data_IF_091361955562
#
_entry.id   IF_091361955562
#
_cell.length_a   1.000
_cell.length_b   1.000
_cell.length_c   1.000
_cell.angle_alpha   90.00
_cell.angle_beta   90.00
_cell.angle_gamma   90.00
#
_symmetry.space_group_name_H-M   'P 1'
#
loop_
_entity.id
_entity.type
_entity.pdbx_description
1 polymer ?
#
# COMPACT_ATOMS: atom_id res chain seq x y z
N UNK A 1 54.06 22.97 70.23
CA UNK A 1 54.08 21.51 70.28
C UNK A 1 52.16 21.39 71.10
N UNK A 2 52.02 21.76 71.52
CA UNK A 2 50.73 21.93 71.89
C UNK A 2 49.26 22.35 71.13
N UNK A 3 49.51 22.93 70.02
CA UNK A 3 48.51 23.52 68.76
C UNK A 3 48.34 22.38 67.97
N UNK A 4 49.23 21.27 67.75
CA UNK A 4 49.10 20.35 66.68
C UNK A 4 48.10 19.29 67.22
N UNK A 5 48.05 19.08 68.96
CA UNK A 5 47.46 18.00 69.82
C UNK A 5 45.81 18.47 69.84
N UNK A 6 45.70 19.72 69.55
CA UNK A 6 44.55 20.47 69.95
C UNK A 6 43.70 20.26 68.71
N UNK A 7 44.49 20.55 67.27
CA UNK A 7 44.16 20.50 66.19
C UNK A 7 43.29 19.05 65.60
N UNK A 8 44.49 17.91 66.74
CA UNK A 8 43.89 16.58 66.16
C UNK A 8 42.67 16.16 67.06
N UNK A 9 42.78 16.74 68.22
CA UNK A 9 41.36 16.20 69.16
C UNK A 9 39.86 16.77 68.82
N UNK A 10 40.25 18.21 68.04
CA UNK A 10 38.79 18.87 67.29
C UNK A 10 38.33 18.00 66.44
N UNK A 11 39.49 17.71 65.54
CA UNK A 11 39.45 17.13 64.00
C UNK A 11 38.67 15.63 64.55
N UNK A 12 39.38 14.56 65.54
CA UNK A 12 38.30 13.20 66.40
C UNK A 12 37.29 13.35 66.71
N UNK A 13 37.09 14.64 67.35
CA UNK A 13 35.45 15.05 67.94
C UNK A 13 34.30 15.37 66.91
N UNK A 14 35.09 16.06 65.93
CA UNK A 14 33.91 16.33 64.52
C UNK A 14 33.86 15.67 63.77
N UNK A 15 34.93 13.85 63.49
CA UNK A 15 34.79 12.83 62.91
C UNK A 15 33.46 12.36 63.75
N UNK A 16 33.50 11.91 65.05
CA UNK A 16 32.74 11.21 66.05
C UNK A 16 31.58 11.69 66.18
N UNK A 17 31.33 13.51 66.10
CA UNK A 17 29.56 13.68 65.84
C UNK A 17 29.09 13.58 64.88
N UNK A 18 30.15 13.47 63.25
CA UNK A 18 29.77 13.09 62.13
C UNK A 18 29.02 11.78 62.16
N UNK A 19 30.01 10.60 62.20
CA UNK A 19 29.69 9.51 62.20
C UNK A 19 28.22 9.35 63.42
N UNK A 20 28.14 10.10 64.22
CA UNK A 20 26.81 9.43 65.52
C UNK A 20 25.56 10.02 64.51
N UNK A 21 25.72 11.44 64.29
CA UNK A 21 24.73 12.09 63.23
C UNK A 21 24.38 11.37 61.87
N UNK A 22 25.58 10.64 60.91
CA UNK A 22 25.19 9.83 59.71
C UNK A 22 24.22 8.75 60.65
N UNK A 23 24.71 8.00 61.23
CA UNK A 23 24.53 6.49 62.19
C UNK A 23 22.36 6.62 62.75
N UNK A 24 22.12 8.13 62.72
CA UNK A 24 20.51 8.19 63.24
C UNK A 24 19.70 7.51 62.68
N UNK A 25 18.37 7.02 62.71
CA UNK A 25 17.54 6.29 61.78
C UNK A 25 16.41 7.38 61.80
N UNK A 26 16.52 7.30 60.51
CA UNK A 26 15.23 8.16 59.72
C UNK A 26 14.53 7.38 58.85
N UNK A 27 12.97 7.42 59.16
CA UNK A 27 12.33 6.35 58.11
C UNK A 27 13.23 5.02 57.93
N UNK A 28 12.87 4.00 58.57
CA UNK A 28 13.81 2.87 58.09
C UNK A 28 14.73 2.60 57.81
N UNK A 29 15.79 3.88 57.55
CA UNK A 29 17.12 4.03 56.96
C UNK A 29 17.87 4.96 57.99
N UNK A 30 19.56 5.28 58.19
CA UNK A 30 20.27 6.13 58.39
C UNK A 30 19.96 6.95 58.02
N UNK A 31 20.72 8.34 58.44
CA UNK A 31 20.68 9.77 57.22
C UNK A 31 21.88 9.08 56.38
N UNK A 32 23.05 8.29 56.75
CA UNK A 32 24.01 7.94 56.28
C UNK A 32 23.31 7.43 54.48
N UNK A 33 22.13 6.99 54.51
CA UNK A 33 22.09 5.53 53.28
C UNK A 33 21.26 6.85 52.52
N UNK A 34 20.18 7.81 53.44
CA UNK A 34 19.78 8.58 52.42
C UNK A 34 20.30 9.87 51.72
N UNK A 35 22.13 10.10 52.32
CA UNK A 35 22.84 10.59 51.59
C UNK A 35 23.72 9.84 50.47
N UNK A 36 23.86 8.53 50.51
CA UNK A 36 24.37 8.15 49.55
C UNK A 36 23.02 7.53 48.39
N UNK A 37 21.89 7.46 48.60
CA UNK A 37 20.68 7.59 47.71
C UNK A 37 20.63 8.96 46.76
N UNK A 38 20.87 9.92 47.56
CA UNK A 38 20.80 11.71 47.32
C UNK A 38 22.25 11.41 46.31
N UNK A 39 23.65 10.94 46.26
CA UNK A 39 24.46 10.91 46.07
C UNK A 39 24.45 10.21 44.78
N UNK A 40 23.55 9.12 44.44
CA UNK A 40 24.05 8.15 43.26
C UNK A 40 22.61 8.64 42.25
N UNK A 41 21.22 9.73 42.77
CA UNK A 41 20.90 10.30 42.10
C UNK A 41 21.26 11.82 41.68
N UNK A 42 22.35 12.58 42.40
CA UNK A 42 22.88 13.53 41.73
C UNK A 42 24.30 13.16 40.84
N UNK A 43 24.81 11.96 41.33
CA UNK A 43 25.87 11.64 39.86
C UNK A 43 25.46 11.20 38.94
N UNK A 44 23.58 10.56 38.70
CA UNK A 44 23.21 10.27 37.66
C UNK A 44 22.82 11.54 36.53
N UNK A 45 22.45 12.60 37.47
CA UNK A 45 22.25 13.66 36.25
C UNK A 45 23.25 14.70 36.34
N UNK A 46 24.57 14.44 36.95
CA UNK A 46 25.89 14.78 36.14
C UNK A 46 26.40 14.02 35.03
N UNK A 47 25.79 12.52 35.26
CA UNK A 47 26.42 11.11 34.28
C UNK A 47 25.57 11.96 32.90
N UNK A 48 24.34 12.26 32.96
CA UNK A 48 23.29 12.48 32.14
C UNK A 48 23.49 13.57 31.57
N UNK A 49 24.16 14.98 32.25
CA UNK A 49 24.96 16.46 31.52
C UNK A 49 26.52 16.14 30.61
N UNK A 50 27.35 15.06 31.48
CA UNK A 50 28.20 14.67 30.82
C UNK A 50 28.26 14.07 29.14
N UNK A 51 26.56 12.83 28.97
CA UNK A 51 26.73 11.86 28.01
C UNK A 51 26.19 12.35 27.35
N UNK A 52 25.08 13.90 27.07
CA UNK A 52 24.40 15.14 26.43
C UNK A 52 25.96 15.51 26.29
N UNK A 53 26.77 15.95 26.37
CA UNK A 53 27.38 16.68 26.51
C UNK A 53 28.65 16.30 25.23
N UNK A 54 28.36 15.11 25.66
CA UNK A 54 29.67 13.70 24.73
C UNK A 54 29.17 13.71 23.51
N UNK A 55 27.79 13.63 23.74
CA UNK A 55 27.08 13.03 22.31
C UNK A 55 27.14 14.57 21.20
N UNK A 56 26.83 15.76 22.19
CA UNK A 56 26.37 16.61 21.38
C UNK A 56 27.81 17.37 20.89
N UNK A 57 29.03 17.07 21.51
CA UNK A 57 29.88 17.76 20.96
C UNK A 57 30.60 16.94 20.30
N UNK A 58 30.85 15.89 20.53
CA UNK A 58 31.91 14.65 19.87
C UNK A 58 31.25 13.69 18.99
N UNK A 59 30.46 13.17 19.62
CA UNK A 59 29.80 12.07 18.86
C UNK A 59 28.33 12.84 16.85
N UNK A 60 28.55 14.11 17.47
CA UNK A 60 27.90 14.85 16.40
C UNK A 60 28.55 15.28 15.29
N UNK A 61 30.02 15.52 15.66
CA UNK A 61 30.90 15.76 15.13
C UNK A 61 31.59 14.69 14.16
N UNK A 62 32.01 13.55 14.54
CA UNK A 62 32.20 12.49 14.01
C UNK A 62 30.86 12.20 12.89
N UNK A 63 29.86 11.89 13.10
CA UNK A 63 28.37 11.64 12.65
C UNK A 63 28.31 12.87 10.97
N UNK A 64 28.74 13.80 11.30
CA UNK A 64 29.18 15.13 9.88
C UNK A 64 30.09 14.58 9.29
N UNK A 65 31.01 13.75 9.59
CA UNK A 65 32.49 13.20 8.74
C UNK A 65 31.65 11.87 7.77
N UNK A 66 30.80 11.12 8.29
CA UNK A 66 30.29 9.82 7.47
C UNK A 66 29.57 9.99 6.46
N UNK A 67 29.69 9.42 5.28
CA UNK A 67 28.94 9.51 3.83
C UNK A 67 27.31 9.43 4.25
N UNK A 68 26.90 8.85 5.39
CA UNK A 68 25.36 8.76 5.73
C UNK A 68 24.58 9.65 6.48
N UNK A 69 23.68 10.29 5.69
CA UNK A 69 22.68 11.11 6.50
C UNK A 69 22.20 10.65 8.02
N UNK A 70 21.74 9.35 7.61
CA UNK A 70 21.34 8.38 8.75
C UNK A 70 22.01 8.57 9.68
N UNK A 71 23.15 8.34 9.91
CA UNK A 71 23.83 8.85 11.10
C UNK A 71 23.14 9.71 12.40
N UNK A 72 23.61 10.82 11.67
CA UNK A 72 23.36 12.14 11.97
C UNK A 72 21.99 12.22 12.85
N UNK A 73 21.05 11.80 11.92
CA UNK A 73 19.66 11.55 12.24
C UNK A 73 19.81 10.84 13.55
N UNK A 74 19.98 9.54 13.41
CA UNK A 74 20.06 8.44 14.19
C UNK A 74 20.59 8.94 15.75
N UNK A 75 21.57 9.74 15.88
CA UNK A 75 22.18 10.35 17.39
C UNK A 75 21.15 11.28 17.72
N UNK A 76 21.65 12.58 16.62
CA UNK A 76 20.24 13.30 16.99
C UNK A 76 19.04 13.28 17.92
N UNK A 77 18.24 11.95 17.39
CA UNK A 77 16.85 11.21 17.99
C UNK A 77 17.15 10.64 19.14
N UNK A 78 18.27 9.87 19.41
CA UNK A 78 18.66 9.09 20.54
C UNK A 78 19.10 10.00 21.74
N UNK A 79 19.90 11.18 21.60
CA UNK A 79 20.43 11.70 22.58
C UNK A 79 19.74 12.01 23.86
N UNK A 80 18.46 12.64 23.82
CA UNK A 80 17.90 13.26 24.85
C UNK A 80 17.25 11.69 25.27
N UNK A 81 16.54 10.61 24.60
CA UNK A 81 16.14 9.89 24.94
C UNK A 81 16.90 8.95 26.51
N UNK A 82 18.17 8.91 25.52
CA UNK A 82 19.02 8.52 26.41
C UNK A 82 19.54 8.95 27.85
N UNK A 83 19.62 10.48 27.59
CA UNK A 83 19.77 11.19 28.70
C UNK A 83 18.67 11.12 29.67
N UNK A 84 17.35 10.87 29.48
CA UNK A 84 16.41 10.99 30.22
C UNK A 84 15.94 9.53 30.76
N UNK A 85 16.66 8.16 30.20
CA UNK A 85 16.71 7.15 30.71
C UNK A 85 17.82 6.89 32.03
N UNK A 86 18.89 7.59 31.45
CA UNK A 86 20.56 7.84 32.60
C UNK A 86 19.61 8.28 34.02
N UNK A 87 18.96 9.67 34.15
CA UNK A 87 18.36 10.06 35.37
C UNK A 87 17.39 8.95 35.30
N UNK A 88 16.78 8.50 34.87
CA UNK A 88 15.62 7.21 35.34
C UNK A 88 15.98 6.55 36.13
N UNK A 89 16.81 5.69 35.89
CA UNK A 89 17.71 4.62 36.04
C UNK A 89 18.55 5.03 37.53
N UNK A 90 18.95 6.19 37.52
CA UNK A 90 19.65 6.71 38.97
C UNK A 90 18.74 7.00 39.79
N UNK A 91 17.61 7.51 39.50
CA UNK A 91 16.46 7.80 40.40
C UNK A 91 16.30 6.39 41.02
N UNK A 92 15.62 5.17 40.51
CA UNK A 92 15.82 4.00 40.61
C UNK A 92 16.87 3.84 41.69
N UNK A 93 17.52 3.26 41.11
CA UNK A 93 19.03 2.83 41.60
C UNK A 93 19.39 3.29 43.03
N UNK A 94 18.84 4.84 43.06
CA UNK A 94 19.12 5.60 44.23
C UNK A 94 17.88 5.49 45.51
N UNK A 95 16.86 5.07 44.90
CA UNK A 95 15.44 4.80 45.81
C UNK A 95 15.69 2.99 46.64
N UNK A 96 16.12 2.68 45.61
CA UNK A 96 16.00 1.47 45.97
C UNK A 96 17.47 0.49 46.88
N UNK A 97 18.36 1.67 46.68
CA UNK A 97 19.44 1.59 47.51
C UNK A 97 18.57 2.09 49.19
N UNK A 98 17.70 2.21 49.59
CA UNK A 98 17.05 2.64 50.80
C UNK A 98 15.75 1.34 50.81
N UNK A 99 15.72 1.23 51.80
CA UNK A 99 15.26 -0.05 52.85
C UNK A 99 13.75 0.77 52.98
N UNK A 100 13.45 1.02 52.04
CA UNK A 100 11.56 1.22 51.75
C UNK A 100 10.33 0.15 52.33
N UNK A 101 9.29 0.51 52.65
CA UNK A 101 8.10 -0.65 53.06
C UNK A 101 7.57 -0.79 51.09
N UNK A 102 7.26 -2.21 51.66
CA UNK A 102 6.95 -2.96 50.70
C UNK A 102 5.93 -2.22 49.17
N UNK A 103 5.17 -1.14 50.08
CA UNK A 103 4.05 -0.20 49.14
C UNK A 103 5.08 0.42 48.77
N UNK A 104 5.78 1.27 48.83
CA UNK A 104 6.60 2.25 48.35
C UNK A 104 7.71 1.76 47.30
N UNK A 105 8.14 0.30 47.11
CA UNK A 105 9.24 -0.25 46.75
C UNK A 105 8.41 -0.42 44.93
N UNK A 106 7.21 -1.52 45.35
CA UNK A 106 6.32 -1.49 44.35
C UNK A 106 5.86 -0.26 43.24
N UNK A 107 5.02 0.88 44.47
CA UNK A 107 5.15 2.21 43.75
C UNK A 107 5.87 2.62 42.41
N UNK A 108 7.40 2.70 43.21
CA UNK A 108 8.82 3.36 42.04
C UNK A 108 9.16 1.98 40.76
N UNK A 109 8.42 0.91 41.28
CA UNK A 109 8.49 -0.09 40.32
C UNK A 109 7.91 0.10 39.56
N UNK A 110 6.65 0.44 39.16
CA UNK A 110 5.16 0.85 38.41
C UNK A 110 5.61 1.96 37.41
N UNK A 111 5.90 3.23 38.64
CA UNK A 111 6.55 4.41 38.30
C UNK A 111 8.19 4.13 36.97
N UNK A 112 8.73 3.34 37.38
CA UNK A 112 9.66 3.14 36.49
C UNK A 112 9.37 2.89 35.40
N UNK A 113 8.92 1.65 35.42
CA UNK A 113 8.72 1.01 34.13
C UNK A 113 7.59 1.52 33.35
N UNK A 114 6.50 2.50 34.00
CA UNK A 114 6.09 3.57 32.50
C UNK A 114 6.89 4.66 32.06
N UNK A 115 7.25 5.45 32.66
CA UNK A 115 8.88 6.22 32.49
C UNK A 115 9.36 5.41 31.65
N UNK A 116 10.22 4.61 31.56
CA UNK A 116 10.95 3.58 30.53
C UNK A 116 10.05 3.35 29.34
N UNK A 117 8.95 3.02 29.27
CA UNK A 117 8.27 2.76 27.87
C UNK A 117 7.66 3.86 27.83
N UNK A 118 7.65 4.74 28.75
CA UNK A 118 7.53 6.28 27.61
C UNK A 118 8.49 6.68 27.23
N UNK A 119 9.28 6.33 27.42
CA UNK A 119 10.48 7.18 26.87
C UNK A 119 11.25 6.43 25.49
N UNK A 120 10.71 5.12 25.40
CA UNK A 120 11.64 4.05 24.35
C UNK A 120 10.59 4.74 23.53
N UNK A 121 8.84 5.03 23.74
CA UNK A 121 7.86 5.70 22.99
C UNK A 121 8.15 6.53 22.41
N UNK A 122 8.78 7.49 23.52
CA UNK A 122 8.82 8.85 22.64
C UNK A 122 10.15 9.20 21.93
N UNK A 123 11.15 8.10 21.80
CA UNK A 123 12.26 7.87 21.05
C UNK A 123 12.04 7.46 19.62
N UNK A 124 11.02 6.66 19.86
CA UNK A 124 10.68 5.59 18.52
C UNK A 124 10.04 7.05 17.57
N UNK A 125 9.02 7.31 18.12
CA UNK A 125 7.82 8.26 17.49
C UNK A 125 9.09 9.71 17.06
N UNK A 126 10.10 9.68 17.84
CA UNK A 126 11.37 11.28 17.31
C UNK A 126 12.09 10.53 15.91
N UNK A 127 12.49 9.39 16.18
CA UNK A 127 13.17 8.89 15.21
C UNK A 127 12.33 8.38 13.88
N UNK A 128 11.25 8.35 14.02
CA UNK A 128 10.32 8.04 12.84
C UNK A 128 9.94 9.34 12.20
N UNK A 129 9.85 10.51 13.07
CA UNK A 129 9.14 12.11 12.55
C UNK A 129 10.63 12.57 11.60
N UNK A 130 11.72 11.79 12.49
CA UNK A 130 13.02 12.76 11.79
C UNK A 130 13.28 12.06 10.31
N UNK A 131 12.69 10.79 10.31
CA UNK A 131 12.92 10.25 9.00
C UNK A 131 11.74 10.18 7.91
N UNK A 132 10.52 10.43 8.55
CA UNK A 132 9.46 11.71 7.88
C UNK A 132 10.01 12.71 6.82
N UNK A 133 10.80 13.65 7.88
CA UNK A 133 11.00 14.66 7.59
C UNK A 133 12.28 15.01 6.37
N UNK A 134 13.11 13.69 6.46
CA UNK A 134 14.36 14.02 5.57
C UNK A 134 14.16 13.46 4.59
N UNK A 135 13.18 12.07 4.39
CA UNK A 135 13.54 11.12 3.58
C UNK A 135 12.03 11.18 2.93
N UNK A 136 10.41 11.34 3.48
CA UNK A 136 9.48 11.89 2.93
C UNK A 136 9.03 12.86 2.33
N UNK A 137 9.05 14.07 2.99
CA UNK A 137 8.75 14.89 3.11
C UNK A 137 9.19 15.75 1.66
N UNK A 138 10.59 15.67 1.16
CA UNK A 138 10.81 16.22 0.33
C UNK A 138 11.08 15.26 -1.03
N UNK A 139 10.27 14.27 -0.76
CA UNK A 139 9.78 13.65 -2.06
C UNK A 139 7.93 13.99 -2.29
N UNK A 140 7.48 14.34 -1.21
CA UNK A 140 6.38 14.89 -1.64
C UNK A 140 6.04 16.74 -1.90
N UNK A 141 7.33 17.17 -1.50
CA UNK A 141 7.34 18.35 -1.98
C UNK A 141 7.54 18.21 -3.58
N UNK A 142 8.11 17.83 -4.02
CA UNK A 142 8.49 17.54 -5.58
C UNK A 142 7.56 16.47 -6.28
N UNK A 143 6.41 16.13 -5.54
CA UNK A 143 5.42 15.51 -6.60
C UNK A 143 4.61 16.63 -6.49
N UNK A 144 3.72 16.76 -8.20
CA UNK A 144 2.92 17.87 -8.38
C UNK A 144 1.20 17.21 -7.90
N UNK A 145 1.66 16.48 -7.14
CA UNK A 145 0.60 15.37 -6.18
C UNK A 145 -0.07 15.75 -5.10
N UNK A 146 -1.33 16.30 -5.43
CA UNK A 146 -2.31 16.75 -3.92
C UNK A 146 -2.32 16.16 -2.90
N UNK A 147 -2.31 14.45 -3.58
CA UNK A 147 -2.57 13.33 -2.36
C UNK A 147 -1.60 12.91 -1.77
N UNK A 148 -0.45 13.17 -2.08
CA UNK A 148 0.67 12.87 -1.32
C UNK A 148 1.10 14.09 0.29
N UNK A 149 0.60 15.25 -0.31
CA UNK A 149 0.44 16.66 0.85
C UNK A 149 -0.60 15.93 1.80
N UNK A 150 -1.93 15.01 1.39
CA UNK A 150 -2.96 14.60 2.73
C UNK A 150 -2.35 13.44 2.71
N UNK A 151 -2.45 12.88 2.40
CA UNK A 151 -1.71 11.54 3.16
C UNK A 151 -0.66 11.58 4.11
N UNK A 152 0.57 12.11 4.08
CA UNK A 152 1.41 12.15 5.52
C UNK A 152 1.24 12.74 6.04
N UNK A 153 0.69 13.46 6.30
CA UNK A 153 0.17 13.79 7.80
C UNK A 153 -0.74 12.91 8.51
N UNK A 154 -1.56 12.46 7.78
CA UNK A 154 -2.89 11.49 8.48
C UNK A 154 -1.89 10.16 8.84
N UNK A 155 -0.95 9.62 8.10
CA UNK A 155 -0.18 8.38 8.10
C UNK A 155 0.85 8.78 9.40
N UNK A 156 1.48 9.56 9.11
CA UNK A 156 2.35 10.13 10.59
C UNK A 156 1.63 10.20 11.57
N UNK A 157 0.77 10.95 11.72
CA UNK A 157 -0.24 11.24 12.97
C UNK A 157 -1.09 9.97 13.29
N UNK A 158 -1.76 9.19 12.59
CA UNK A 158 -1.80 7.17 12.90
C UNK A 158 -0.82 6.66 13.47
N UNK A 159 0.53 6.27 12.86
CA UNK A 159 1.56 5.80 13.46
C UNK A 159 2.21 6.38 14.91
N UNK A 160 2.47 7.39 15.29
CA UNK A 160 2.25 7.60 16.57
C UNK A 160 1.44 7.70 17.92
N UNK A 161 -0.21 7.72 17.08
CA UNK A 161 -1.59 7.38 17.92
C UNK A 161 -1.25 5.35 18.18
N UNK A 162 -0.57 5.03 17.54
CA UNK A 162 -0.51 3.73 17.48
C UNK A 162 0.11 3.85 18.19
N UNK A 163 1.81 4.43 17.96
CA UNK A 163 3.04 3.69 19.26
C UNK A 163 2.41 4.27 20.40
N UNK A 164 1.60 5.37 21.28
CA UNK A 164 1.29 5.76 22.20
C UNK A 164 0.20 4.89 22.89
N UNK A 165 -0.43 4.64 22.18
CA UNK A 165 -1.32 3.24 22.70
C UNK A 165 -0.50 1.89 23.44
N UNK A 166 0.11 1.64 22.17
CA UNK A 166 0.94 1.13 22.61
C UNK A 166 1.72 0.57 23.52
N UNK A 167 2.22 2.18 23.89
CA UNK A 167 3.28 2.20 25.16
C UNK A 167 2.35 2.55 26.17
N UNK A 168 1.36 2.88 26.51
CA UNK A 168 0.03 2.83 27.24
C UNK A 168 -0.06 1.34 28.07
N UNK A 169 -0.15 0.81 26.65
CA UNK A 169 -1.00 -0.57 26.96
C UNK A 169 0.64 -1.27 27.88
N UNK A 170 1.59 -1.79 27.87
CA UNK A 170 3.12 -2.19 27.72
C UNK A 170 2.98 -1.34 29.12
N UNK A 171 3.05 -0.25 29.14
CA UNK A 171 3.43 0.40 30.56
C UNK A 171 2.53 0.09 31.81
N UNK A 172 1.07 -0.06 31.59
CA UNK A 172 0.18 -0.20 32.32
C UNK A 172 0.64 -2.00 32.65
N UNK A 173 0.41 -2.98 31.52
CA UNK A 173 0.72 -4.54 31.77
C UNK A 173 2.39 -4.41 32.38
N UNK A 174 3.28 -3.83 32.63
CA UNK A 174 4.48 -3.93 33.18
C UNK A 174 4.38 -3.48 34.76
N UNK A 175 3.45 -2.26 34.61
CA UNK A 175 3.26 -1.76 36.27
C UNK A 175 2.03 -2.84 36.90
N UNK A 176 1.62 -4.17 36.72
CA UNK A 176 0.67 -4.93 37.52
C UNK A 176 -0.89 -4.63 37.15
N UNK A 177 -1.09 -3.78 36.36
CA UNK A 177 -2.57 -3.38 36.26
C UNK A 177 -2.99 -4.64 35.23
N UNK A 178 -4.20 -5.27 35.58
CA UNK A 178 -5.17 -6.49 34.33
C UNK A 178 -5.51 -5.12 33.46
N UNK A 179 -4.66 -5.71 32.22
CA UNK A 179 -5.23 -5.05 30.68
C UNK A 179 -5.62 -5.45 29.64
N UNK A 180 -6.82 -6.84 30.63
CA UNK A 180 -7.57 -7.47 29.58
C UNK A 180 -8.52 -6.85 28.67
N UNK A 181 -9.10 -5.74 29.98
CA UNK A 181 -10.23 -5.19 29.30
C UNK A 181 -10.01 -4.27 27.92
N UNK A 182 -8.86 -3.72 28.64
CA UNK A 182 -8.05 -2.64 27.26
C UNK A 182 -7.58 -2.91 26.48
N UNK A 183 -6.69 -4.45 26.12
CA UNK A 183 -6.98 -5.17 24.96
C UNK A 183 -7.94 -5.59 24.21
N UNK A 184 -9.01 -6.25 24.93
CA UNK A 184 -10.26 -6.40 24.29
C UNK A 184 -11.00 -5.37 23.36
N UNK A 185 -11.07 -4.39 24.18
CA UNK A 185 -11.39 -3.30 23.97
C UNK A 185 -10.54 -2.49 22.32
N UNK A 186 -9.49 -2.65 22.92
CA UNK A 186 -8.28 -1.94 21.35
C UNK A 186 -8.54 -3.27 20.33
N UNK A 187 -8.88 -4.50 20.54
CA UNK A 187 -9.44 -5.36 19.61
C UNK A 187 -10.78 -5.00 18.73
N UNK A 188 -11.54 -5.08 19.42
CA UNK A 188 -12.89 -4.91 18.87
C UNK A 188 -12.68 -3.27 17.95
N UNK A 189 -12.10 -2.03 18.64
CA UNK A 189 -12.05 -1.00 18.29
C UNK A 189 -11.54 -1.27 16.73
N UNK A 190 -9.81 -2.12 17.04
CA UNK A 190 -9.06 -1.81 15.80
C UNK A 190 -9.79 -2.65 15.00
N UNK A 191 -10.73 -4.49 15.20
CA UNK A 191 -11.21 -4.66 13.83
C UNK A 191 -12.03 -4.25 13.39
N UNK A 192 -12.92 -2.97 14.36
CA UNK A 192 -14.20 -2.02 13.61
C UNK A 192 -13.31 -0.35 12.53
N UNK A 193 -11.66 -0.29 12.95
CA UNK A 193 -11.59 -0.04 12.05
C UNK A 193 -10.98 -0.23 10.87
N UNK A 194 -10.94 -1.65 11.11
CA UNK A 194 -10.02 -2.24 9.79
C UNK A 194 -11.08 -2.74 8.68
N UNK A 195 -12.49 -2.99 9.20
CA UNK A 195 -13.62 -2.95 8.73
C UNK A 195 -13.95 -1.53 7.80
N UNK A 196 -13.68 -0.36 8.63
CA UNK A 196 -14.37 0.29 7.78
C UNK A 196 -13.12 0.84 6.58
N UNK A 197 -11.75 0.74 6.91
CA UNK A 197 -10.18 1.04 6.06
C UNK A 197 -10.68 -0.26 5.11
N UNK A 198 -11.57 -1.48 4.88
CA UNK A 198 -11.14 -2.53 4.05
C UNK A 198 -11.32 -2.21 2.47
N UNK A 199 -12.16 -1.15 2.11
CA UNK A 199 -12.38 -0.63 1.27
C UNK A 199 -11.37 0.11 -0.04
N UNK A 200 -10.70 0.90 0.86
CA UNK A 200 -9.58 1.54 0.82
C UNK A 200 -8.30 0.79 0.33
N UNK A 201 -8.08 0.37 1.06
CA UNK A 201 -6.93 -0.98 1.45
C UNK A 201 -7.09 -2.02 -0.01
N UNK A 202 -7.90 -2.62 -0.04
CA UNK A 202 -8.27 -2.84 -1.19
C UNK A 202 -8.31 -2.87 -2.64
N UNK A 203 -8.57 -1.18 -2.73
CA UNK A 203 -8.09 -0.42 -3.65
C UNK A 203 -6.55 -0.22 -3.83
N UNK A 204 -6.01 0.01 -3.08
CA UNK A 204 -4.61 0.45 -2.96
C UNK A 204 -4.26 -1.21 -3.71
N UNK A 205 -4.33 -2.42 -3.05
CA UNK A 205 -3.79 -3.47 -3.95
C UNK A 205 -4.05 -3.47 -4.92
N UNK A 206 -5.50 -3.50 -5.74
CA UNK A 206 -5.96 -3.21 -6.85
C UNK A 206 -4.98 -2.75 -7.56
N UNK A 207 -5.04 -1.21 -7.09
CA UNK A 207 -3.52 -0.31 -7.89
C UNK A 207 -2.10 -1.15 -8.24
N UNK A 208 -2.08 -1.49 -7.05
CA UNK A 208 -0.26 -2.59 -6.97
C UNK A 208 -0.42 -3.38 -7.83
N UNK A 209 -1.25 -4.55 -7.98
CA UNK A 209 -1.55 -5.33 -9.10
C UNK A 209 -1.46 -5.12 -10.32
N UNK A 210 -2.44 -3.80 -10.59
CA UNK A 210 -2.31 -3.25 -12.08
C UNK A 210 -0.78 -2.43 -12.68
N UNK A 211 -0.33 -2.23 -11.66
CA UNK A 211 0.70 -1.72 -12.21
C UNK A 211 2.35 -2.68 -12.27
N UNK A 212 2.17 -3.74 -11.29
CA UNK A 212 3.03 -4.98 -11.06
C UNK A 212 2.94 -5.59 -12.63
N UNK A 213 1.55 -6.21 -12.83
CA UNK A 213 0.90 -7.50 -13.32
C UNK A 213 0.83 -6.82 -14.92
N UNK A 214 0.47 -5.28 -14.82
CA UNK A 214 0.03 -5.04 -16.43
C UNK A 214 -0.97 -5.40 -17.16
N UNK A 215 -1.96 -5.68 -16.75
CA UNK A 215 -3.48 -6.87 -17.59
C UNK A 215 -3.40 -5.54 -18.83
N UNK A 216 -3.53 -3.85 -18.62
CA UNK A 216 -3.92 -3.26 -19.26
C UNK A 216 -2.67 -1.83 -18.91
N UNK A 217 -2.47 -0.70 -20.06
CA UNK A 217 -1.99 0.31 -19.44
C UNK A 217 -3.06 1.70 -19.97
N UNK A 218 -2.33 2.29 -19.48
CA UNK A 218 -2.65 4.25 -19.93
C UNK A 218 -2.82 3.52 -21.72
N UNK A 219 -3.66 4.68 -22.31
CA UNK A 219 -4.26 4.41 -23.72
C UNK A 219 -4.46 3.11 -23.93
N UNK A 220 -4.70 1.83 -23.55
CA UNK A 220 -5.24 0.34 -24.03
C UNK A 220 -6.91 0.92 -23.75
N UNK A 221 -7.72 0.09 -24.70
CA UNK A 221 -8.99 0.10 -24.61
C UNK A 221 -9.03 -1.28 -24.15
N UNK A 222 -9.95 -0.80 -22.94
CA UNK A 222 -10.55 -2.11 -22.30
C UNK A 222 -12.11 -2.27 -22.20
N UNK A 223 -12.50 -3.30 -21.84
CA UNK A 223 -13.75 -3.85 -21.38
C UNK A 223 -13.56 -4.23 -19.96
N UNK A 224 -14.63 -3.83 -19.00
CA UNK A 224 -14.04 -4.00 -17.58
C UNK A 224 -15.63 -3.28 -16.62
N UNK A 225 -16.40 -4.03 -15.95
CA UNK A 225 -17.76 -3.96 -15.48
C UNK A 225 -19.12 -3.04 -16.11
N UNK A 226 -18.50 -3.57 -17.39
CA UNK A 226 -19.81 -3.63 -18.38
C UNK A 226 -19.35 -2.85 -19.32
N UNK A 227 -18.11 -1.83 -18.90
CA UNK A 227 -17.82 -0.19 -19.70
C UNK A 227 -16.77 -1.01 -20.32
N UNK A 228 -17.20 -0.18 -21.86
CA UNK A 228 -15.84 -0.60 -23.07
C UNK A 228 -15.13 0.96 -23.47
N UNK A 229 -13.92 1.31 -22.79
CA UNK A 229 -12.95 2.65 -22.95
C UNK A 229 -12.10 2.65 -23.18
N UNK A 230 -11.26 3.44 -23.04
CA UNK A 230 -9.48 3.53 -23.22
C UNK A 230 -9.38 4.16 -21.88
N UNK A 231 -8.55 3.31 -20.93
CA UNK A 231 -7.98 3.87 -20.39
C UNK A 231 -7.08 5.12 -20.04
N UNK A 232 -7.49 6.51 -19.13
CA UNK A 232 -6.80 7.86 -19.20
C UNK A 232 -6.14 7.33 -18.10
N UNK A 233 -6.11 7.35 -16.91
CA UNK A 233 -5.62 7.65 -15.91
C UNK A 233 -5.56 6.25 -15.17
N UNK A 234 -4.40 5.60 -14.46
CA UNK A 234 -4.50 4.60 -13.48
C UNK A 234 -4.23 5.59 -12.10
N UNK A 235 -4.86 5.93 -11.54
CA UNK A 235 -4.95 6.37 -9.91
C UNK A 235 -4.83 5.31 -9.01
N UNK A 236 -4.00 6.35 -7.85
CA UNK A 236 -3.72 5.02 -6.61
C UNK A 236 -5.02 4.35 -6.12
N UNK A 237 -6.13 5.07 -6.28
CA UNK A 237 -7.06 4.08 -5.78
C UNK A 237 -7.97 3.53 -6.84
N UNK A 238 -8.18 4.13 -8.22
CA UNK A 238 -9.41 4.24 -9.32
C UNK A 238 -9.03 4.16 -11.04
N UNK A 239 -8.90 3.57 -11.58
CA UNK A 239 -8.67 4.06 -13.15
C UNK A 239 -9.79 4.43 -13.84
N UNK A 240 -9.79 5.36 -14.67
CA UNK A 240 -10.72 6.29 -15.10
C UNK A 240 -10.27 5.63 -17.06
N UNK A 241 -12.22 5.67 -17.17
CA UNK A 241 -11.79 4.85 -18.59
C UNK A 241 -12.86 6.24 -19.37
N UNK A 242 -11.97 6.58 -20.42
CA UNK A 242 -13.09 7.10 -21.58
C UNK A 242 -13.79 6.58 -22.42
N UNK A 243 -15.08 6.11 -22.32
CA UNK A 243 -16.04 5.51 -22.90
C UNK A 243 -16.12 6.11 -24.30
N UNK A 244 -16.65 4.87 -25.82
CA UNK A 244 -16.65 5.46 -26.52
C UNK A 244 -17.47 6.82 -27.24
N UNK A 245 -18.27 7.29 -26.56
CA UNK A 245 -19.77 7.52 -26.38
C UNK A 245 -18.47 9.23 -25.28
N UNK A 246 -17.63 9.52 -24.89
CA UNK A 246 -16.77 9.79 -24.69
C UNK A 246 -17.13 10.84 -23.00
N UNK A 247 -17.75 9.99 -22.43
CA UNK A 247 -18.09 10.32 -21.30
C UNK A 247 -16.08 9.35 -19.82
N UNK A 248 -16.30 10.22 -18.78
CA UNK A 248 -15.08 9.61 -18.25
C UNK A 248 -16.10 8.53 -17.13
N UNK A 249 -15.55 7.22 -16.91
CA UNK A 249 -15.94 6.61 -15.80
C UNK A 249 -14.91 6.45 -15.01
N UNK A 250 -15.39 6.12 -13.77
CA UNK A 250 -14.10 6.23 -12.66
C UNK A 250 -14.10 4.78 -11.85
N UNK A 251 -13.74 3.88 -12.01
CA UNK A 251 -13.95 2.27 -11.45
C UNK A 251 -12.96 2.34 -10.25
N UNK A 252 -13.08 1.69 -9.68
CA UNK A 252 -12.27 1.52 -7.88
C UNK A 252 -11.34 0.26 -8.85
N UNK A 253 -9.80 0.02 -7.68
CA UNK A 253 -9.14 -0.66 -8.80
C UNK A 253 -9.00 -1.82 -8.12
N UNK A 254 -10.14 -2.24 -7.25
CA UNK A 254 -10.23 -3.21 -6.36
C UNK A 254 -11.44 -3.96 -7.25
N UNK A 255 -12.11 -4.07 -8.58
CA UNK A 255 -12.86 -4.48 -9.34
C UNK A 255 -11.60 -4.94 -10.35
N UNK A 256 -10.14 -4.34 -10.48
CA UNK A 256 -9.86 -4.68 -11.88
C UNK A 256 -8.49 -5.85 -11.33
N UNK A 257 -8.75 -6.16 -9.96
CA UNK A 257 -7.95 -7.38 -9.52
C UNK A 257 -8.75 -8.34 -8.94
N UNK A 258 -10.06 -8.18 -9.05
CA UNK A 258 -11.34 -8.88 -8.80
C UNK A 258 -11.87 -9.73 -9.72
N UNK A 259 -12.07 -9.23 -10.51
CA UNK A 259 -12.81 -9.39 -12.20
C UNK A 259 -12.05 -9.49 -13.62
N UNK A 260 -12.70 -10.36 -14.23
CA UNK A 260 -12.14 -10.61 -15.41
C UNK A 260 -12.19 -9.12 -16.37
N UNK A 261 -10.87 -8.96 -16.90
CA UNK A 261 -11.21 -8.06 -17.79
C UNK A 261 -10.55 -8.03 -19.42
N UNK A 262 -11.59 -7.56 -20.39
CA UNK A 262 -11.00 -7.87 -21.61
C UNK A 262 -10.05 -6.92 -22.43
N UNK A 263 -8.75 -6.81 -22.40
CA UNK A 263 -7.86 -6.05 -23.15
C UNK A 263 -7.84 -6.10 -24.69
N UNK A 264 -8.70 -5.08 -25.42
CA UNK A 264 -8.80 -5.21 -26.07
C UNK A 264 -7.70 -4.80 -27.51
N UNK A 265 -7.22 -3.58 -27.07
CA UNK A 265 -5.58 -3.16 -27.20
C UNK A 265 -4.24 -3.83 -27.77
N UNK A 266 -4.79 -5.03 -26.70
CA UNK A 266 -3.65 -6.61 -27.01
C UNK A 266 -3.96 -7.40 -28.08
N UNK A 267 -5.43 -7.23 -29.10
CA UNK A 267 -5.04 -8.07 -30.12
C UNK A 267 -4.28 -8.09 -31.06
N UNK A 268 -3.79 -8.53 -31.57
CA UNK A 268 -2.68 -8.66 -32.60
C UNK A 268 -3.39 -8.24 -33.99
N UNK A 269 -4.69 -9.01 -34.18
CA UNK A 269 -5.41 -9.09 -35.15
C UNK A 269 -7.05 -9.25 -35.28
N UNK A 270 -7.95 -8.13 -35.79
CA UNK A 270 -9.37 -8.60 -35.65
C UNK A 270 -9.96 -9.76 -36.35
N UNK A 271 -10.54 -10.34 -35.53
CA UNK A 271 -11.39 -11.75 -35.79
C UNK A 271 -12.92 -11.25 -36.50
N UNK A 272 -13.37 -11.18 -37.58
CA UNK A 272 -14.20 -11.12 -38.73
C UNK A 272 -14.99 -12.43 -38.92
N UNK A 273 -16.39 -12.27 -38.25
CA UNK A 273 -17.06 -13.78 -38.73
C UNK A 273 -18.11 -12.93 -40.05
N UNK A 274 -18.65 -13.36 -41.17
CA UNK A 274 -19.59 -13.19 -41.61
C UNK A 274 -20.36 -14.43 -42.25
N UNK A 275 -21.51 -14.75 -41.78
CA UNK A 275 -22.39 -15.57 -42.30
C UNK A 275 -23.12 -15.50 -43.70
N UNK A 276 -23.04 -15.78 -44.28
CA UNK A 276 -23.30 -15.48 -46.02
C UNK A 276 -24.39 -16.49 -46.83
N UNK A 277 -25.55 -16.42 -46.84
CA UNK A 277 -26.69 -17.77 -47.13
C UNK A 277 -26.68 -17.45 -48.77
N UNK A 278 -26.45 -18.64 -49.43
CA UNK A 278 -27.02 -18.80 -50.80
C UNK A 278 -28.38 -19.79 -50.92
N UNK A 279 -28.65 -19.80 -51.61
CA UNK A 279 -30.02 -19.94 -52.36
C UNK A 279 -29.93 -21.42 -52.36
N UNK A 280 -31.16 -22.51 -52.21
CA UNK A 280 -30.88 -24.01 -52.15
C UNK A 280 -30.91 -24.61 -53.65
N UNK A 281 -31.42 -24.33 -54.50
CA UNK A 281 -30.82 -24.61 -56.01
C UNK A 281 -29.03 -24.44 -56.13
N UNK A 282 -28.38 -23.79 -55.36
CA UNK A 282 -27.05 -23.74 -55.31
C UNK A 282 -26.20 -25.32 -55.71
N UNK A 283 -25.79 -25.59 -56.40
CA UNK A 283 -25.40 -26.61 -56.89
C UNK A 283 -23.86 -26.68 -55.86
N UNK A 284 -23.64 -28.09 -55.82
CA UNK A 284 -22.03 -28.53 -54.43
C UNK A 284 -20.83 -27.79 -55.47
N UNK A 285 -21.07 -27.86 -56.99
CA UNK A 285 -19.73 -27.10 -57.53
C UNK A 285 -19.91 -25.05 -57.61
N UNK A 286 -20.86 -25.05 -57.79
CA UNK A 286 -21.59 -23.69 -57.52
C UNK A 286 -21.14 -23.33 -55.63
N UNK A 287 -21.14 -23.84 -55.22
CA UNK A 287 -21.11 -23.58 -53.60
C UNK A 287 -19.17 -23.87 -53.29
N UNK A 288 -18.62 -24.99 -53.71
CA UNK A 288 -17.29 -24.58 -53.64
C UNK A 288 -16.59 -23.70 -54.13
N UNK A 289 -17.14 -22.87 -55.02
CA UNK A 289 -16.36 -22.09 -56.20
C UNK A 289 -16.96 -20.60 -55.48
N UNK A 290 -18.15 -21.08 -54.82
CA UNK A 290 -18.24 -19.48 -54.12
C UNK A 290 -17.12 -19.46 -52.67
N UNK A 291 -16.81 -20.45 -51.83
CA UNK A 291 -15.97 -20.72 -51.11
C UNK A 291 -14.77 -20.19 -51.56
N UNK A 292 -14.22 -20.57 -52.34
CA UNK A 292 -12.84 -20.46 -53.14
C UNK A 292 -12.86 -18.88 -53.66
N UNK A 293 -14.12 -18.03 -54.10
CA UNK A 293 -13.71 -16.86 -54.64
C UNK A 293 -14.04 -15.95 -53.08
N UNK A 294 -14.51 -16.60 -51.81
CA UNK A 294 -14.43 -15.90 -50.81
C UNK A 294 -13.42 -15.64 -50.12
N UNK A 295 -12.31 -16.71 -50.51
CA UNK A 295 -11.09 -16.90 -49.91
C UNK A 295 -10.04 -15.67 -50.97
N UNK A 296 -10.71 -15.73 -51.92
CA UNK A 296 -9.83 -14.76 -52.79
C UNK A 296 -9.11 -13.58 -52.29
N UNK A 297 -11.03 -13.12 -52.30
CA UNK A 297 -11.04 -11.87 -52.12
C UNK A 297 -10.58 -11.72 -50.50
N UNK A 298 -10.63 -12.17 -49.60
CA UNK A 298 -9.50 -11.97 -48.08
C UNK A 298 -8.13 -11.50 -48.78
N UNK A 299 -7.68 -12.93 -49.40
CA UNK A 299 -6.58 -12.64 -49.70
C UNK A 299 -5.84 -11.58 -50.84
N UNK A 300 -6.52 -11.02 -51.46
CA UNK A 300 -6.40 -9.74 -51.84
C UNK A 300 -6.20 -8.88 -51.42
N UNK A 301 -6.91 -8.83 -50.05
CA UNK A 301 -7.31 -7.52 -49.67
C UNK A 301 -5.72 -7.41 -48.59
N UNK A 302 -5.84 -5.98 -48.68
CA UNK A 302 -4.14 -5.73 -47.81
C UNK A 302 -4.16 -5.52 -46.43
N UNK A 303 -6.08 -5.47 -46.21
CA UNK A 303 -5.98 -5.06 -44.61
C UNK A 303 -6.32 -6.19 -43.90
N UNK A 304 -6.50 -7.34 -44.63
CA UNK A 304 -6.62 -8.61 -44.10
C UNK A 304 -5.42 -9.47 -44.53
N UNK A 305 -5.19 -10.61 -42.86
CA UNK A 305 -3.86 -11.09 -42.83
C UNK A 305 -4.23 -12.33 -43.32
N UNK A 306 -3.52 -12.94 -44.11
CA UNK A 306 -3.72 -13.71 -44.83
C UNK A 306 -3.52 -15.42 -44.39
N UNK A 307 -3.45 -15.38 -43.26
CA UNK A 307 -2.88 -16.89 -42.00
C UNK A 307 -4.84 -16.83 -41.74
N UNK A 308 -5.06 -17.79 -41.18
CA UNK A 308 -6.47 -18.33 -40.51
C UNK A 308 -7.53 -17.77 -41.28
N UNK A 309 -7.66 -17.31 -42.68
CA UNK A 309 -8.92 -17.42 -43.48
C UNK A 309 -9.55 -18.91 -43.63
N UNK A 310 -10.88 -18.77 -43.39
CA UNK A 310 -12.03 -20.15 -43.06
C UNK A 310 -13.07 -19.89 -44.23
N UNK A 311 -13.11 -20.50 -45.06
CA UNK A 311 -14.90 -20.90 -46.00
C UNK A 311 -15.30 -22.21 -45.67
N UNK A 312 -16.39 -21.88 -45.05
CA UNK A 312 -16.86 -23.61 -44.52
C UNK A 312 -18.57 -23.55 -44.85
N UNK A 313 -18.83 -24.47 -45.37
CA UNK A 313 -20.33 -24.75 -45.59
C UNK A 313 -21.13 -25.18 -44.34
N UNK A 314 -21.09 -24.06 -43.60
CA UNK A 314 -22.02 -24.60 -42.15
C UNK A 314 -23.33 -25.42 -41.72
N UNK A 315 -23.92 -25.01 -42.49
CA UNK A 315 -25.74 -25.22 -42.14
C UNK A 315 -26.70 -24.95 -43.11
N UNK A 316 -27.71 -25.79 -42.91
CA UNK A 316 -28.70 -25.76 -44.04
C UNK A 316 -29.71 -25.16 -43.28
N UNK A 317 -29.95 -23.70 -43.48
CA UNK A 317 -30.90 -22.85 -42.49
C UNK A 317 -32.32 -22.49 -43.30
N UNK A 318 -33.52 -22.35 -42.62
CA UNK A 318 -34.82 -22.36 -42.22
C UNK A 318 -34.71 -21.29 -44.21
N UNK A 319 -34.17 -20.67 -44.54
CA UNK A 319 -34.32 -20.73 -46.67
C UNK A 319 -32.85 -19.98 -46.83
N UNK A 320 -31.69 -20.58 -46.48
CA UNK A 320 -30.76 -20.60 -47.24
C UNK A 320 -29.41 -21.88 -46.88
N UNK A 321 -28.37 -22.15 -47.93
CA UNK A 321 -27.44 -22.50 -47.10
C UNK A 321 -26.44 -21.90 -46.73
N UNK A 322 -25.97 -21.83 -45.71
CA UNK A 322 -24.85 -20.75 -45.29
C UNK A 322 -23.51 -21.17 -45.13
N UNK A 323 -22.82 -20.38 -45.81
CA UNK A 323 -21.28 -20.33 -45.56
C UNK A 323 -20.80 -19.57 -44.81
N UNK A 324 -19.66 -20.00 -44.02
CA UNK A 324 -19.26 -18.90 -42.41
C UNK A 324 -18.01 -18.63 -43.16
N UNK A 325 -17.78 -17.14 -43.27
CA UNK A 325 -16.48 -16.77 -43.59
C UNK A 325 -16.12 -15.93 -42.91
N UNK A 326 -14.81 -16.32 -41.95
CA UNK A 326 -13.61 -15.61 -41.18
C UNK A 326 -12.45 -15.41 -41.56
N UNK A 327 -12.12 -14.08 -41.24
CA UNK A 327 -10.79 -13.56 -41.94
C UNK A 327 -10.80 -12.59 -40.67
N UNK A 328 -9.14 -12.28 -40.42
CA UNK A 328 -8.62 -11.28 -39.08
C UNK A 328 -8.41 -10.19 -40.11
N UNK A 329 -8.89 -9.13 -39.27
CA UNK A 329 -8.16 -7.66 -40.08
C UNK A 329 -7.08 -7.47 -39.11
N UNK A 330 -5.81 -6.98 -40.27
CA UNK A 330 -4.52 -6.22 -39.63
C UNK A 330 -4.74 -5.35 -38.62
N UNK A 331 -3.72 -5.44 -37.20
CA UNK A 331 -3.59 -4.75 -36.25
C UNK A 331 -3.78 -3.33 -37.07
N UNK A 332 -4.34 -1.99 -36.60
CA UNK A 332 -4.22 -0.26 -37.13
C UNK A 332 -5.07 -0.39 -38.14
N UNK A 333 -5.53 -1.09 -38.80
CA UNK A 333 -6.40 -1.35 -40.51
C UNK A 333 -7.81 -0.90 -39.97
N UNK A 334 -8.31 0.21 -40.31
CA UNK A 334 -9.88 0.32 -40.08
C UNK A 334 -10.71 -0.28 -39.78
N UNK A 335 -11.31 -0.59 -38.95
CA UNK A 335 -12.29 -2.36 -39.00
C UNK A 335 -13.54 -2.06 -40.03
N UNK A 336 -13.83 -0.53 -39.89
CA UNK A 336 -15.22 -0.69 -40.91
C UNK A 336 -14.98 -0.79 -41.97
N UNK A 337 -14.10 0.59 -42.54
CA UNK A 337 -13.50 0.26 -43.93
C UNK A 337 -12.94 -0.89 -44.87
N UNK A 338 -12.39 -1.79 -44.09
CA UNK A 338 -11.95 -3.13 -44.53
C UNK A 338 -13.40 -3.80 -44.46
N UNK A 339 -14.43 -4.04 -43.35
CA UNK A 339 -15.54 -5.10 -43.80
C UNK A 339 -16.33 -4.29 -44.86
N UNK A 340 -16.35 -3.19 -44.96
CA UNK A 340 -17.15 -2.57 -46.47
C UNK A 340 -16.52 -3.20 -47.35
N UNK A 341 -15.13 -3.00 -47.50
CA UNK A 341 -14.20 -3.42 -49.05
C UNK A 341 -14.88 -4.41 -48.98
N UNK A 342 -14.57 -5.61 -47.86
CA UNK A 342 -15.19 -6.95 -48.44
C UNK A 342 -16.17 -7.52 -48.30
N UNK A 343 -17.15 -6.59 -48.45
CA UNK A 343 -18.55 -6.86 -48.14
C UNK A 343 -19.04 -6.27 -49.79
N UNK A 344 -18.19 -5.60 -50.11
CA UNK A 344 -18.73 -4.75 -51.42
C UNK A 344 -18.26 -5.42 -52.30
N UNK A 345 -16.63 -6.24 -52.36
CA UNK A 345 -16.31 -6.84 -53.51
C UNK A 345 -16.98 -8.40 -53.24
N UNK A 346 -17.46 -9.13 -52.28
CA UNK A 346 -18.22 -9.84 -52.24
C UNK A 346 -19.36 -9.90 -53.27
N UNK A 347 -20.28 -8.80 -53.11
CA UNK A 347 -21.17 -8.74 -53.83
C UNK A 347 -21.19 -8.65 -55.29
N UNK A 348 -20.14 -7.88 -55.88
CA UNK A 348 -19.31 -7.83 -57.31
C UNK A 348 -19.65 -9.08 -57.82
N UNK A 349 -18.02 -9.52 -56.90
CA UNK A 349 -18.35 -11.53 -57.58
C UNK A 349 -19.20 -12.17 -57.48
N UNK A 350 -20.26 -12.37 -56.48
CA UNK A 350 -21.28 -13.15 -56.38
C UNK A 350 -22.12 -12.50 -57.14
N UNK A 351 -22.35 -11.58 -57.67
CA UNK A 351 -23.65 -11.21 -58.96
C UNK A 351 -22.41 -11.25 -60.41
N UNK A 352 -21.44 -11.21 -60.65
CA UNK A 352 -20.74 -11.63 -61.91
C UNK A 352 -20.33 -13.43 -62.25
N UNK A 353 -20.63 -13.68 -60.86
CA UNK A 353 -20.62 -15.22 -60.81
C UNK A 353 -22.37 -16.06 -61.20
N UNK A 354 -23.08 -15.32 -60.33
CA UNK A 354 -24.70 -15.90 -60.24
C UNK A 354 -24.91 -16.26 -59.22
N UNK A 355 -24.13 -16.15 -58.25
CA UNK A 355 -24.77 -16.64 -56.63
C UNK A 355 -25.94 -16.13 -56.14
N UNK A 356 -26.27 -16.42 -55.90
CA UNK A 356 -27.73 -16.19 -55.55
C UNK A 356 -27.96 -15.75 -54.29
N UNK A 357 -27.97 -14.75 -53.58
CA UNK A 357 -28.38 -14.35 -51.78
C UNK A 357 -29.45 -15.12 -51.79
N UNK A 358 -29.82 -15.67 -50.50
CA UNK A 358 -31.13 -16.39 -49.93
C UNK A 358 -31.62 -14.95 -49.30
N UNK A 359 -33.11 -14.86 -49.59
CA UNK A 359 -33.90 -14.16 -48.67
C UNK A 359 -34.89 -14.76 -48.03
N UNK A 360 -35.55 -14.62 -46.78
CA UNK A 360 -36.56 -15.31 -46.10
C UNK A 360 -37.72 -15.94 -47.55
N UNK A 361 -37.56 -16.91 -47.35
CA UNK A 361 -39.07 -17.41 -48.34
C UNK A 361 -39.81 -18.55 -47.64
N UNK A 362 -41.40 -18.04 -48.40
CA UNK A 362 -42.44 -19.19 -47.65
C UNK A 362 -43.13 -19.48 -49.15
N UNK A 363 -43.18 -21.31 -48.75
CA UNK A 363 -44.29 -21.64 -49.55
C UNK A 363 -45.79 -21.44 -49.13
N UNK A 364 -46.28 -20.71 -49.42
CA UNK A 364 -47.80 -20.44 -49.24
C UNK A 364 -48.78 -21.67 -50.16
N UNK A 365 -49.67 -22.38 -49.42
CA UNK A 365 -49.95 -23.54 -50.10
C UNK A 365 -52.35 -22.66 -50.42
N UNK A 366 -52.68 -22.01 -51.26
CA UNK A 366 -53.72 -21.41 -51.03
C UNK A 366 -54.81 -22.56 -50.99
N UNK A 367 -55.67 -23.17 -50.32
CA UNK A 367 -57.27 -23.77 -50.42
C UNK A 367 -57.93 -23.05 -51.25
N UNK A 368 -58.68 -23.28 -51.78
CA UNK A 368 -60.01 -22.83 -52.86
C UNK A 368 -60.98 -23.05 -51.67
N UNK A 369 -61.53 -21.85 -51.13
CA UNK A 369 -62.51 -22.53 -50.28
C UNK A 369 -64.06 -23.01 -51.17
N UNK A 370 -64.84 -23.95 -50.82
CA UNK A 370 -65.76 -24.44 -51.27
C UNK A 370 -67.14 -23.27 -51.78
#
# INVERSE_FOLDING_TARGET
MQITYFNYFCKNTKLLAMDEFLSRPFYNNTIGEWAIALTIIVSSVIIAKLTFFIISRIVKKFTKRSKSKLDDIIVDMIEEPIVFAIIIAGIWYGLNFLNLNEWWQEFIGKVYYILIIFNIAWMITRLFDALVNEYLEPLVDKSDSDLDDQLLPIARKGIKVTVWIIALVVGLNNAGYDIGALIAGLGIGGLALAMAAKDSVANLFGGFTIFTDKPFTIHDRIKADGFDGTVEEIGIRSTRLKTLEGRIVTIPNAHFASESIENISSETRRKMVLDLGLTYDTTPKAMQDAMVTLQEIAKNNKSVDNVGIVTAFTEFGDSAMIIRFIYYIIKGEDIYATMSSINMEILVKFNEKKFDFAFPTQTIYTVKGD
#
